data_IF_587624749605
#
_entry.id   IF_587624749605
#
_cell.length_a   1.000
_cell.length_b   1.000
_cell.length_c   1.000
_cell.angle_alpha   90.00
_cell.angle_beta   90.00
_cell.angle_gamma   90.00
#
_symmetry.space_group_name_H-M   'P 1'
#
loop_
_entity.id
_entity.type
_entity.pdbx_description
1 polymer ?
#
# COMPACT_ATOMS: atom_id res chain seq x y z
N UNK A 1 10.33 -39.93 -45.33
CA UNK A 1 9.23 -39.68 -44.79
C UNK A 1 9.57 -39.16 -43.13
N UNK A 2 11.53 -39.06 -43.15
CA UNK A 2 12.09 -38.53 -41.61
C UNK A 2 12.20 -37.05 -41.65
N UNK A 3 12.34 -35.95 -42.65
CA UNK A 3 12.26 -34.61 -43.32
C UNK A 3 11.22 -34.00 -42.32
N UNK A 4 9.93 -34.56 -42.70
CA UNK A 4 8.93 -33.83 -42.35
C UNK A 4 8.90 -33.90 -41.06
N UNK A 5 9.28 -34.77 -40.08
CA UNK A 5 8.93 -34.65 -38.17
C UNK A 5 9.81 -33.48 -37.78
N UNK A 6 10.98 -33.44 -38.73
CA UNK A 6 12.05 -32.15 -38.27
C UNK A 6 11.10 -30.76 -38.85
N UNK A 7 10.99 -30.53 -39.84
CA UNK A 7 10.27 -29.38 -39.96
C UNK A 7 9.16 -28.68 -39.33
N UNK A 8 8.56 -29.93 -38.80
CA UNK A 8 7.42 -29.65 -37.62
C UNK A 8 7.56 -29.01 -36.28
N UNK A 9 8.97 -29.90 -36.16
CA UNK A 9 9.42 -29.46 -34.63
C UNK A 9 10.11 -28.08 -34.76
N UNK A 10 10.98 -27.95 -35.60
CA UNK A 10 11.20 -26.47 -35.67
C UNK A 10 10.49 -25.34 -36.17
N UNK A 11 8.57 -25.76 -36.80
CA UNK A 11 8.17 -24.22 -36.70
C UNK A 11 7.19 -24.68 -35.14
N UNK A 12 6.93 -25.40 -34.60
CA UNK A 12 6.85 -25.60 -33.18
C UNK A 12 7.34 -25.03 -32.29
N UNK A 13 8.55 -25.29 -32.20
CA UNK A 13 9.88 -24.21 -31.54
C UNK A 13 9.62 -23.25 -32.19
N UNK A 14 9.34 -22.24 -33.19
CA UNK A 14 9.04 -21.01 -33.97
C UNK A 14 7.99 -20.30 -33.55
N UNK A 15 6.78 -21.25 -33.03
CA UNK A 15 5.70 -20.38 -32.42
C UNK A 15 6.45 -20.21 -31.26
N UNK A 16 6.50 -21.41 -30.53
CA UNK A 16 7.07 -21.09 -28.87
C UNK A 16 7.32 -20.31 -28.66
N UNK A 17 8.62 -19.83 -29.50
CA UNK A 17 9.40 -18.62 -29.06
C UNK A 17 9.21 -16.98 -29.29
N UNK A 18 7.98 -17.25 -30.29
CA UNK A 18 7.23 -16.13 -30.66
C UNK A 18 6.01 -15.88 -29.84
N UNK A 19 5.32 -16.60 -29.27
CA UNK A 19 4.28 -16.63 -27.87
C UNK A 19 4.84 -16.04 -26.50
N UNK A 20 6.18 -16.93 -26.81
CA UNK A 20 6.87 -16.45 -25.59
C UNK A 20 7.38 -14.94 -25.71
N UNK A 21 7.42 -14.69 -26.52
CA UNK A 21 8.31 -13.02 -26.80
C UNK A 21 6.85 -11.65 -26.73
N UNK A 22 5.79 -12.28 -27.10
CA UNK A 22 4.56 -11.42 -27.15
C UNK A 22 4.10 -11.61 -25.83
N UNK A 23 4.07 -12.51 -24.94
CA UNK A 23 3.44 -12.91 -23.66
C UNK A 23 4.32 -11.41 -22.79
N UNK A 24 5.62 -12.07 -22.91
CA UNK A 24 6.89 -11.25 -22.18
C UNK A 24 6.72 -9.68 -22.40
N UNK A 25 5.88 -9.14 -23.75
CA UNK A 25 6.35 -7.82 -24.25
C UNK A 25 4.49 -7.39 -23.91
N UNK A 26 3.75 -8.29 -23.90
CA UNK A 26 2.76 -7.54 -22.79
C UNK A 26 2.17 -7.18 -21.34
N UNK A 27 3.16 -8.15 -20.76
CA UNK A 27 3.27 -8.16 -19.64
C UNK A 27 4.70 -7.62 -19.35
N UNK A 28 5.49 -7.09 -19.29
CA UNK A 28 6.25 -6.35 -19.28
C UNK A 28 6.55 -5.14 -18.90
N UNK A 29 5.52 -4.66 -20.47
CA UNK A 29 5.07 -3.32 -20.40
C UNK A 29 4.28 -2.14 -19.07
N UNK A 30 3.31 -3.27 -18.95
CA UNK A 30 2.78 -2.29 -17.68
C UNK A 30 3.32 -2.69 -16.20
N UNK A 31 4.11 -3.35 -16.27
CA UNK A 31 4.69 -3.94 -14.96
C UNK A 31 5.81 -2.92 -14.64
N UNK A 32 6.63 -2.21 -15.51
CA UNK A 32 7.41 -1.42 -15.74
C UNK A 32 6.69 -0.21 -15.01
N UNK A 33 5.09 0.09 -15.42
CA UNK A 33 4.51 0.96 -14.68
C UNK A 33 3.89 1.00 -13.77
N UNK A 34 3.63 0.02 -13.25
CA UNK A 34 3.34 -0.27 -12.14
C UNK A 34 4.10 -0.16 -11.21
N UNK A 35 5.67 -0.63 -11.03
CA UNK A 35 6.40 -0.61 -10.13
C UNK A 35 6.94 1.07 -9.27
N UNK A 36 6.40 2.06 -10.10
CA UNK A 36 6.46 3.60 -10.19
C UNK A 36 5.18 4.02 -9.05
N UNK A 37 4.00 3.53 -9.37
CA UNK A 37 3.33 3.48 -8.69
C UNK A 37 3.09 3.00 -6.89
N UNK A 38 3.23 1.89 -7.19
CA UNK A 38 3.98 0.86 -5.83
C UNK A 38 4.75 1.25 -5.08
N UNK A 39 5.93 2.19 -5.77
CA UNK A 39 7.00 2.94 -4.83
C UNK A 39 6.06 4.23 -4.19
N UNK A 40 5.08 5.03 -4.64
CA UNK A 40 4.68 5.82 -4.16
C UNK A 40 3.76 5.30 -3.54
N UNK A 41 2.79 4.20 -3.99
CA UNK A 41 2.08 3.70 -2.69
C UNK A 41 3.15 3.34 -1.39
N UNK A 42 3.81 2.33 -1.48
CA UNK A 42 5.26 2.16 -0.06
C UNK A 42 5.29 3.75 0.87
N UNK A 43 5.74 4.94 -0.27
CA UNK A 43 6.35 5.96 0.35
C UNK A 43 5.30 6.36 1.33
N UNK A 44 4.14 6.50 0.57
CA UNK A 44 2.98 7.29 1.43
C UNK A 44 2.35 6.79 2.51
N UNK A 45 2.37 4.62 2.33
CA UNK A 45 1.97 4.30 3.57
C UNK A 45 3.23 4.18 4.68
N UNK A 46 4.31 4.82 4.37
CA UNK A 46 5.67 5.06 5.74
C UNK A 46 5.63 6.46 6.12
N UNK A 47 5.11 7.36 5.51
CA UNK A 47 4.77 8.56 5.69
C UNK A 47 3.06 8.61 6.77
N UNK A 48 2.05 8.07 5.80
CA UNK A 48 0.79 7.82 6.75
C UNK A 48 1.12 7.20 7.95
N UNK A 49 2.02 6.20 8.17
CA UNK A 49 2.39 5.65 9.59
C UNK A 49 2.54 5.99 10.53
N UNK A 50 3.80 6.92 10.05
CA UNK A 50 4.99 7.92 10.59
C UNK A 50 3.75 9.32 11.06
N UNK A 51 2.87 9.65 10.44
CA UNK A 51 2.66 10.92 10.62
C UNK A 51 1.12 10.52 11.85
N UNK A 52 0.46 8.40 11.79
CA UNK A 52 -0.14 8.44 12.71
C UNK A 52 0.21 8.53 14.10
N UNK A 53 1.32 7.99 13.87
CA UNK A 53 2.19 8.02 15.41
C UNK A 53 2.29 9.56 15.91
N UNK A 54 2.96 10.20 15.28
CA UNK A 54 3.23 11.41 15.83
C UNK A 54 2.10 12.15 16.40
N UNK A 55 0.77 12.02 15.82
CA UNK A 55 -0.23 12.51 15.93
C UNK A 55 -0.78 12.37 17.22
N UNK A 56 -0.85 11.03 17.25
CA UNK A 56 -1.23 10.41 18.46
C UNK A 56 -0.35 10.90 19.76
N UNK A 57 1.04 10.72 19.71
CA UNK A 57 1.80 10.99 20.52
C UNK A 57 1.77 12.46 21.30
N UNK A 58 1.20 13.80 19.99
CA UNK A 58 0.80 15.00 20.01
C UNK A 58 -0.68 15.31 20.87
N UNK A 59 -1.50 14.52 20.30
CA UNK A 59 -2.53 14.44 21.27
C UNK A 59 -2.71 14.02 22.99
N UNK A 60 -1.99 12.82 23.10
CA UNK A 60 -1.18 12.33 24.52
C UNK A 60 -0.58 13.22 25.42
N UNK A 61 0.53 14.12 24.46
CA UNK A 61 1.58 14.91 25.23
C UNK A 61 1.12 16.27 25.11
N UNK A 62 -0.30 17.10 24.66
CA UNK A 62 -0.76 18.22 24.44
C UNK A 62 -1.41 17.71 25.69
N UNK A 63 -2.33 16.99 25.95
CA UNK A 63 -3.61 16.75 27.27
C UNK A 63 -2.10 16.53 28.41
N UNK A 64 -1.49 16.32 28.34
CA UNK A 64 -0.47 15.82 29.88
C UNK A 64 0.47 17.13 29.95
N UNK A 65 0.78 17.39 28.99
CA UNK A 65 1.34 19.56 29.22
C UNK A 65 0.65 20.61 29.58
N UNK A 66 -0.75 20.02 29.27
CA UNK A 66 -1.49 21.24 29.84
C UNK A 66 -2.35 21.21 31.17
N UNK A 67 -2.41 20.10 31.17
CA UNK A 67 -3.20 19.53 32.69
C UNK A 67 -2.49 18.59 33.57
N UNK A 68 -1.95 19.25 34.60
CA UNK A 68 -1.05 19.03 35.81
C UNK A 68 -2.52 17.91 36.71
N UNK A 69 -3.60 18.43 36.57
CA UNK A 69 -4.74 17.42 36.99
C UNK A 69 -4.41 15.59 36.92
N UNK A 70 -4.34 15.79 35.76
CA UNK A 70 -4.12 14.12 35.31
C UNK A 70 -2.85 13.36 36.17
N UNK A 71 -1.98 13.76 37.18
CA UNK A 71 -1.20 12.97 37.90
C UNK A 71 -2.22 12.73 39.29
N UNK A 72 -2.31 10.90 39.00
CA UNK A 72 -3.10 10.93 39.89
C UNK A 72 -4.00 9.57 39.63
N UNK A 73 -5.57 9.84 39.98
CA UNK A 73 -6.87 8.44 39.48
C UNK A 73 -6.77 8.82 38.10
N UNK A 74 -6.82 10.14 37.39
CA UNK A 74 -7.02 10.35 35.82
C UNK A 74 -6.38 10.00 35.13
N UNK A 75 -4.83 9.50 35.29
CA UNK A 75 -3.82 9.16 34.55
C UNK A 75 -4.31 8.36 33.38
N UNK A 76 -5.13 7.51 33.08
CA UNK A 76 -5.60 6.91 32.45
C UNK A 76 -6.30 7.63 30.92
N UNK A 77 -6.81 9.22 30.98
CA UNK A 77 -7.78 9.92 30.04
C UNK A 77 -6.75 10.12 28.51
N UNK A 78 -5.14 10.56 29.02
CA UNK A 78 -4.20 10.93 27.77
C UNK A 78 -4.29 9.77 27.15
N UNK A 79 -4.57 8.73 27.58
CA UNK A 79 -4.59 6.85 26.83
C UNK A 79 -5.63 7.18 25.99
N UNK A 80 -6.82 7.33 26.67
CA UNK A 80 -8.11 7.39 26.20
C UNK A 80 -8.16 8.22 25.15
N UNK A 81 -7.70 9.71 24.96
CA UNK A 81 -7.46 10.53 24.13
C UNK A 81 -6.66 10.28 23.09
N UNK A 82 -5.38 8.96 22.92
CA UNK A 82 -4.82 8.73 21.93
C UNK A 82 -5.61 7.51 21.59
N UNK A 83 -5.98 6.74 22.02
CA UNK A 83 -6.74 5.59 21.43
C UNK A 83 -8.48 6.44 20.29
N UNK A 84 -8.68 7.26 21.07
CA UNK A 84 -9.80 8.15 20.23
C UNK A 84 -9.14 8.67 19.05
N UNK A 85 -7.75 9.45 19.22
CA UNK A 85 -6.83 10.24 17.72
C UNK A 85 -6.70 9.03 16.73
N UNK A 86 -5.85 8.03 17.44
CA UNK A 86 -5.69 6.88 16.53
C UNK A 86 -7.10 6.06 15.81
N UNK A 87 -8.44 6.16 16.57
CA UNK A 87 -9.26 5.06 16.30
C UNK A 87 -10.09 6.35 15.37
N UNK A 88 -10.06 8.17 15.02
CA UNK A 88 -10.09 8.56 14.30
C UNK A 88 -9.84 9.19 12.62
N UNK A 89 -8.21 8.94 12.98
CA UNK A 89 -7.24 8.70 11.92
C UNK A 89 -7.20 7.30 11.11
N UNK A 90 -7.67 6.03 12.09
CA UNK A 90 -8.10 4.99 11.19
C UNK A 90 -8.99 4.94 10.12
N UNK A 91 -10.44 5.62 10.61
CA UNK A 91 -11.79 5.95 10.63
C UNK A 91 -11.67 7.12 8.69
N UNK A 92 -10.48 7.76 9.20
CA UNK A 92 -10.64 8.67 7.89
C UNK A 92 -9.28 7.96 6.76
N UNK A 93 -8.99 7.02 6.96
CA UNK A 93 -8.06 6.01 6.40
C UNK A 93 -9.37 5.66 5.28
N UNK A 94 -9.74 4.66 6.22
CA UNK A 94 -10.88 3.90 5.67
C UNK A 94 -11.73 4.65 5.19
N UNK A 95 -12.35 6.02 5.06
CA UNK A 95 -13.30 6.74 4.46
C UNK A 95 -12.15 7.19 2.74
N UNK A 96 -10.96 7.53 3.29
CA UNK A 96 -10.43 8.11 2.02
C UNK A 96 -10.28 6.79 1.09
N UNK A 97 -10.04 5.68 1.63
CA UNK A 97 -10.14 4.33 0.79
C UNK A 97 -11.36 4.21 -0.13
N UNK A 98 -12.85 4.37 0.78
CA UNK A 98 -13.91 4.37 0.12
C UNK A 98 -14.33 5.28 -0.62
N UNK A 99 -13.59 6.37 -0.05
CA UNK A 99 -14.18 7.76 -1.41
C UNK A 99 -13.14 7.45 -2.89
N UNK A 100 -12.47 6.86 -2.76
CA UNK A 100 -11.47 6.35 -4.12
C UNK A 100 -11.90 5.41 -4.83
N UNK A 101 -12.57 4.60 -3.96
CA UNK A 101 -13.44 3.37 -5.03
C UNK A 101 -15.02 3.76 -5.56
N UNK A 102 -15.01 4.89 -5.01
CA UNK A 102 -16.51 5.75 -4.99
C UNK A 102 -16.14 6.72 -6.68
N UNK A 103 -14.81 6.90 -6.70
CA UNK A 103 -14.23 7.76 -8.17
C UNK A 103 -14.24 7.33 -9.44
N UNK A 104 -13.92 6.00 -9.21
CA UNK A 104 -13.72 5.31 -10.32
C UNK A 104 -14.75 4.03 -10.91
#
# INVERSE_FOLDING_TARGET
>A
MSDQHRGLRTDVEGLLATLRAYVAQETIGPLRGLGRYLSFGVASSVCFGAAAIFLTLAAIRSLQELTTIFEGTWSFVPYLAGIATALCFFVLALLAIKRDGRRR
#
